data_IF_260004445146
#
_entry.id   IF_260004445146
#
_cell.length_a   1.000
_cell.length_b   1.000
_cell.length_c   1.000
_cell.angle_alpha   90.00
_cell.angle_beta   90.00
_cell.angle_gamma   90.00
#
_symmetry.space_group_name_H-M   'P 1'
#
loop_
_entity.id
_entity.type
_entity.pdbx_description
1 polymer ?
#
# COMPACT_ATOMS: atom_id res chain seq x y z
N UNK A 1 14.43 -18.35 -14.81
CA UNK A 1 14.54 -17.00 -13.61
C UNK A 1 12.95 -16.85 -12.71
N UNK A 2 13.28 -16.66 -12.04
CA UNK A 2 12.34 -16.67 -10.74
C UNK A 2 11.03 -15.69 -10.95
N UNK A 3 11.71 -14.70 -12.18
CA UNK A 3 10.13 -13.98 -12.74
C UNK A 3 8.89 -14.77 -13.21
N UNK A 4 9.50 -15.98 -14.13
CA UNK A 4 8.68 -16.74 -14.49
C UNK A 4 7.68 -17.36 -13.25
N UNK A 5 8.36 -18.03 -12.05
CA UNK A 5 7.16 -18.21 -11.01
C UNK A 5 6.18 -17.32 -10.39
N UNK A 6 6.63 -16.18 -10.59
CA UNK A 6 5.86 -14.76 -9.87
C UNK A 6 4.68 -14.84 -10.92
N UNK A 7 4.90 -15.15 -12.44
CA UNK A 7 3.99 -14.87 -13.20
C UNK A 7 2.80 -15.77 -13.04
N UNK A 8 3.13 -17.27 -12.87
CA UNK A 8 2.65 -18.72 -12.85
C UNK A 8 1.76 -18.24 -11.55
N UNK A 9 2.07 -17.65 -10.28
CA UNK A 9 1.19 -17.08 -9.19
C UNK A 9 0.78 -16.41 -9.66
N UNK A 10 1.06 -15.13 -10.06
CA UNK A 10 -0.42 -14.14 -10.49
C UNK A 10 -1.39 -14.67 -11.85
N UNK A 11 -1.35 -15.62 -12.25
CA UNK A 11 -1.90 -16.98 -13.27
C UNK A 11 -2.96 -17.32 -12.46
N UNK A 12 -2.34 -18.06 -11.02
CA UNK A 12 -3.29 -19.09 -10.54
C UNK A 12 -4.16 -18.22 -9.66
N UNK A 13 -3.40 -16.89 -9.28
CA UNK A 13 -4.32 -15.62 -8.14
C UNK A 13 -5.79 -15.31 -9.44
N UNK A 14 -5.14 -15.02 -10.61
CA UNK A 14 -6.31 -14.53 -11.40
C UNK A 14 -7.45 -15.37 -11.82
N UNK A 15 -6.94 -17.27 -11.59
CA UNK A 15 -8.28 -18.17 -11.75
C UNK A 15 -8.58 -17.40 -10.50
N UNK A 16 -8.75 -18.10 -9.24
CA UNK A 16 -9.55 -18.10 -8.34
C UNK A 16 -10.32 -16.57 -8.08
N UNK A 17 -9.67 -15.41 -8.85
CA UNK A 17 -10.22 -14.30 -8.46
C UNK A 17 -11.57 -14.19 -9.95
N UNK A 18 -11.64 -14.93 -10.85
CA UNK A 18 -12.37 -14.81 -12.24
C UNK A 18 -13.09 -16.03 -12.31
N UNK A 19 -12.87 -16.94 -11.64
CA UNK A 19 -13.51 -18.65 -11.50
C UNK A 19 -14.33 -18.21 -10.32
N UNK A 20 -14.24 -17.95 -9.31
CA UNK A 20 -14.28 -18.52 -7.71
C UNK A 20 -14.90 -17.21 -6.83
N UNK A 21 -14.99 -15.66 -7.81
CA UNK A 21 -15.15 -14.74 -7.29
C UNK A 21 -14.24 -14.13 -6.24
N UNK A 22 -13.25 -14.57 -5.45
CA UNK A 22 -12.61 -14.31 -4.48
C UNK A 22 -11.82 -13.05 -4.18
N UNK A 23 -11.98 -12.49 -3.67
CA UNK A 23 -11.11 -11.73 -3.20
C UNK A 23 -9.68 -12.10 -2.82
N UNK A 24 -8.66 -11.05 -3.54
CA UNK A 24 -7.09 -11.59 -3.21
C UNK A 24 -6.43 -10.37 -2.69
N UNK A 25 -5.49 -10.71 -1.07
CA UNK A 25 -5.42 -9.93 -0.43
C UNK A 25 -3.69 -10.53 -0.20
N UNK A 26 -2.41 -9.29 -0.53
CA UNK A 26 -1.42 -10.20 -0.58
C UNK A 26 -0.54 -9.46 0.13
N UNK A 27 0.08 -9.76 1.35
CA UNK A 27 0.25 -9.27 2.52
C UNK A 27 1.58 -9.18 2.21
N UNK A 28 3.15 -8.13 2.55
CA UNK A 28 3.95 -7.86 2.74
C UNK A 28 5.06 -7.13 3.88
N UNK A 29 5.93 -7.15 3.95
CA UNK A 29 6.67 -6.27 4.91
C UNK A 29 7.04 -5.13 4.32
N UNK A 30 7.48 -4.11 4.72
CA UNK A 30 7.38 -2.73 4.55
C UNK A 30 9.50 -2.86 4.53
N UNK A 31 10.44 -2.66 3.69
CA UNK A 31 12.04 -1.68 3.53
C UNK A 31 11.50 -0.45 3.15
N UNK A 32 12.67 0.04 3.92
CA UNK A 32 13.08 1.77 3.52
C UNK A 32 13.97 1.24 2.18
N UNK A 33 13.65 2.67 1.65
CA UNK A 33 14.43 2.04 -0.12
C UNK A 33 14.83 3.58 -0.33
N UNK A 34 16.06 3.71 -0.66
CA UNK A 34 15.95 5.28 -1.52
C UNK A 34 15.56 5.62 -2.59
N UNK A 35 15.27 6.69 -3.16
CA UNK A 35 14.29 7.17 -4.07
C UNK A 35 15.43 8.20 -4.34
N UNK A 36 15.55 7.92 -5.90
CA UNK A 36 16.60 9.23 -6.47
C UNK A 36 15.73 10.14 -7.14
N UNK A 37 14.96 10.95 -7.13
CA UNK A 37 14.09 12.07 -8.08
C UNK A 37 15.08 12.64 -9.02
N UNK A 38 14.37 12.47 -10.14
CA UNK A 38 15.62 13.84 -11.52
C UNK A 38 15.61 14.90 -11.07
N UNK A 39 13.82 15.26 -10.16
CA UNK A 39 13.78 16.56 -10.38
C UNK A 39 13.95 17.25 -8.54
N UNK A 40 13.93 16.50 -7.45
CA UNK A 40 13.87 16.53 -6.46
C UNK A 40 15.12 16.13 -5.69
N UNK A 41 15.58 16.63 -4.46
CA UNK A 41 16.51 15.83 -3.63
C UNK A 41 15.65 14.40 -3.30
N UNK A 42 16.96 13.85 -3.16
CA UNK A 42 16.57 11.86 -2.99
C UNK A 42 16.21 11.63 -1.64
N UNK A 43 15.00 11.24 -1.49
CA UNK A 43 14.30 10.89 -0.38
C UNK A 43 14.14 9.17 0.75
N UNK A 44 14.18 8.71 1.36
CA UNK A 44 13.76 7.60 1.76
C UNK A 44 12.02 7.17 1.70
N UNK A 45 11.57 6.49 0.94
CA UNK A 45 10.42 5.50 0.81
C UNK A 45 10.19 4.36 1.31
N UNK A 46 9.06 3.79 1.76
CA UNK A 46 8.48 2.75 2.21
C UNK A 46 7.91 1.52 1.05
N UNK A 47 8.64 0.86 0.52
CA UNK A 47 8.83 -0.04 -0.34
C UNK A 47 8.02 -1.45 -0.28
N UNK A 48 7.42 -2.48 -0.41
CA UNK A 48 7.34 -3.90 -0.26
C UNK A 48 8.71 -4.26 -0.30
N UNK A 49 8.85 -5.38 0.97
CA UNK A 49 10.14 -5.95 1.05
C UNK A 49 10.13 -7.29 0.28
N UNK A 50 10.21 -6.64 -1.51
CA UNK A 50 10.47 -8.09 -2.10
C UNK A 50 11.83 -7.73 -3.10
N UNK A 51 12.26 -8.21 -3.84
CA UNK A 51 13.19 -7.91 -5.27
C UNK A 51 12.36 -6.90 -6.31
N UNK A 52 13.35 -6.02 -6.57
CA UNK A 52 12.60 -5.18 -7.67
C UNK A 52 11.96 -5.76 -8.90
N UNK A 53 12.38 -6.50 -9.33
CA UNK A 53 11.55 -7.27 -10.73
C UNK A 53 10.35 -7.84 -10.16
N UNK A 54 9.98 -8.42 -8.89
CA UNK A 54 8.80 -8.61 -8.51
C UNK A 54 7.63 -8.00 -8.14
N UNK A 55 9.11 -7.27 -7.25
CA UNK A 55 8.39 -5.72 -6.78
C UNK A 55 7.01 -5.18 -7.99
N UNK A 56 7.95 -4.43 -8.99
CA UNK A 56 7.34 -3.82 -10.53
C UNK A 56 6.08 -4.75 -10.64
N UNK A 57 6.50 -5.95 -11.33
CA UNK A 57 5.38 -6.86 -11.48
C UNK A 57 4.10 -7.09 -10.47
N UNK A 58 4.39 -7.45 -9.29
CA UNK A 58 3.35 -7.56 -8.37
C UNK A 58 2.63 -5.98 -8.17
N UNK A 59 2.80 -4.88 -8.35
CA UNK A 59 2.34 -3.65 -8.04
C UNK A 59 1.84 -2.96 -9.21
N UNK A 60 2.17 -3.83 -10.77
CA UNK A 60 1.80 -3.30 -11.61
C UNK A 60 0.59 -4.23 -11.46
N UNK A 61 0.38 -5.62 -11.30
CA UNK A 61 -0.62 -6.42 -11.48
C UNK A 61 -1.78 -6.05 -10.55
N UNK A 62 -1.73 -5.68 -9.07
CA UNK A 62 -2.30 -5.77 -7.88
C UNK A 62 -3.51 -4.30 -8.04
N UNK A 63 -4.97 -4.40 -7.84
CA UNK A 63 -5.34 -3.21 -8.47
C UNK A 63 -5.37 -1.83 -7.59
N UNK A 64 -4.71 -2.52 -5.94
CA UNK A 64 -4.35 -1.50 -5.17
C UNK A 64 -3.72 -2.02 -4.58
N UNK A 65 -2.19 -0.85 -4.52
CA UNK A 65 -0.68 -0.87 -2.99
C UNK A 65 -1.04 -0.13 -2.16
N UNK A 66 -1.42 -0.98 -0.56
CA UNK A 66 -1.81 0.31 0.52
C UNK A 66 -0.93 0.20 1.46
N UNK A 67 -0.67 1.22 2.32
CA UNK A 67 0.78 1.08 2.71
C UNK A 67 -0.07 0.79 4.77
N UNK A 68 -0.16 -0.01 5.12
CA UNK A 68 -0.39 0.25 6.42
C UNK A 68 0.17 0.81 7.71
N UNK A 69 0.38 1.73 8.53
CA UNK A 69 0.95 2.76 9.12
C UNK A 69 0.68 2.80 10.33
N UNK A 70 1.01 3.92 11.05
CA UNK A 70 0.53 4.42 12.36
C UNK A 70 0.36 5.64 12.05
N UNK A 71 -0.70 6.11 12.67
CA UNK A 71 -1.00 7.83 12.68
C UNK A 71 0.09 8.65 13.55
N UNK A 72 0.53 9.57 12.47
CA UNK A 72 1.78 10.34 13.31
C UNK A 72 1.28 11.98 12.45
N UNK A 73 1.24 12.39 14.04
CA UNK A 73 1.36 13.41 13.78
C UNK A 73 2.57 14.58 13.92
N UNK A 74 2.75 15.86 13.45
CA UNK A 74 3.90 16.52 12.99
C UNK A 74 3.76 17.42 14.38
N UNK A 75 4.67 17.64 15.23
CA UNK A 75 4.11 18.71 16.77
C UNK A 75 5.01 20.01 15.92
N UNK A 76 4.00 21.24 15.88
CA UNK A 76 4.40 22.15 14.91
C UNK A 76 5.71 23.01 15.65
N UNK A 77 5.71 23.00 16.90
CA UNK A 77 7.05 23.28 17.74
C UNK A 77 7.88 22.49 18.05
N UNK A 78 8.03 21.19 17.92
CA UNK A 78 9.40 20.58 17.94
C UNK A 78 10.06 20.15 16.62
N UNK A 79 8.99 20.22 15.24
CA UNK A 79 9.30 19.34 14.20
C UNK A 79 9.19 17.83 14.13
N UNK A 80 8.87 17.57 15.22
CA UNK A 80 9.12 15.74 15.38
C UNK A 80 7.88 15.19 15.20
N UNK A 81 7.56 14.03 14.65
CA UNK A 81 6.14 13.02 14.49
C UNK A 81 6.11 12.50 15.60
N UNK A 82 5.11 12.53 15.99
CA UNK A 82 4.38 11.66 17.24
C UNK A 82 3.23 10.94 17.18
N UNK A 83 3.52 9.54 17.72
CA UNK A 83 2.08 9.29 17.04
C UNK A 83 0.50 9.36 17.77
N UNK A 84 -0.68 8.90 17.10
CA UNK A 84 -1.57 9.69 17.45
C UNK A 84 -2.59 8.55 18.01
N UNK A 85 -3.73 8.58 18.98
CA UNK A 85 -4.67 7.97 19.28
C UNK A 85 -4.28 7.50 21.29
N UNK A 86 -5.43 6.97 21.46
CA UNK A 86 -4.80 6.28 22.87
C UNK A 86 -4.04 5.17 22.81
N UNK A 87 -2.89 5.93 23.61
CA UNK A 87 -1.26 4.99 23.40
C UNK A 87 -0.67 4.66 22.35
N UNK A 88 -0.70 5.87 21.30
CA UNK A 88 -0.10 6.10 20.13
C UNK A 88 -0.52 4.89 19.02
N UNK A 89 -1.33 4.28 18.76
CA UNK A 89 -1.93 2.92 18.56
C UNK A 89 -2.27 3.40 17.20
N UNK A 90 -3.15 4.45 16.82
CA UNK A 90 -3.83 4.52 15.91
C UNK A 90 -3.37 3.52 14.68
N UNK A 91 -3.46 2.78 14.08
CA UNK A 91 -3.36 2.03 13.09
C UNK A 91 -4.48 2.67 11.58
N UNK A 92 -3.43 3.25 10.46
CA UNK A 92 -4.26 3.49 8.98
C UNK A 92 -4.01 3.10 8.09
N UNK A 93 -4.57 2.92 6.96
CA UNK A 93 -3.92 2.04 5.98
C UNK A 93 -3.93 4.08 5.00
N UNK A 94 -2.52 4.02 4.40
CA UNK A 94 -2.92 5.08 3.37
C UNK A 94 -3.35 4.31 2.09
N UNK A 95 -3.80 4.76 1.29
CA UNK A 95 -4.32 4.54 -0.31
C UNK A 95 -3.66 5.05 -1.34
N UNK A 96 -2.86 6.59 -1.18
CA UNK A 96 -2.55 6.88 -2.05
C UNK A 96 -1.19 7.39 -2.01
N UNK A 97 -0.45 7.36 -2.95
CA UNK A 97 1.12 7.24 -3.60
C UNK A 97 1.49 8.80 -2.60
N UNK A 98 2.57 8.90 -2.03
CA UNK A 98 3.46 9.71 -1.20
C UNK A 98 4.77 9.56 -1.50
N UNK A 99 5.87 10.60 -1.66
CA UNK A 99 6.79 10.74 -1.36
C UNK A 99 7.39 9.68 0.07
N UNK A 100 6.74 9.57 0.95
CA UNK A 100 6.75 8.34 1.80
C UNK A 100 6.51 7.10 1.68
N UNK A 101 5.58 6.62 0.69
CA UNK A 101 4.98 5.35 0.44
C UNK A 101 4.72 5.18 -1.29
N UNK A 102 4.87 4.37 -1.67
CA UNK A 102 4.40 3.07 -2.71
C UNK A 102 2.79 3.19 -2.71
N UNK A 103 1.88 3.95 -3.54
CA UNK A 103 0.77 3.32 -3.41
C UNK A 103 -0.02 3.27 -5.04
N UNK A 104 -0.65 2.44 -5.00
CA UNK A 104 -2.00 2.49 -5.68
C UNK A 104 -3.47 2.24 -5.84
N UNK A 105 -4.19 2.81 -6.14
CA UNK A 105 -5.58 2.74 -6.11
C UNK A 105 -6.52 2.94 -7.35
N UNK A 106 -7.18 2.16 -7.68
CA UNK A 106 -7.62 1.91 -9.19
C UNK A 106 -9.19 2.23 -8.31
N UNK A 107 -9.30 1.85 -7.18
CA UNK A 107 -10.88 1.98 -6.72
C UNK A 107 -11.51 3.34 -6.45
N UNK A 108 -10.63 4.75 -6.25
CA UNK A 108 -10.72 5.95 -5.69
C UNK A 108 -10.75 5.99 -4.12
N UNK A 109 -10.30 5.38 -3.38
CA UNK A 109 -10.56 5.24 -2.21
C UNK A 109 -9.87 6.57 -1.40
N UNK A 110 -10.52 6.75 -0.31
CA UNK A 110 -9.49 8.23 0.49
C UNK A 110 -8.51 8.06 0.35
N UNK A 111 -7.59 9.12 0.69
CA UNK A 111 -6.38 9.05 0.83
C UNK A 111 -5.72 8.74 2.12
N UNK A 112 -6.36 8.41 3.15
CA UNK A 112 -6.57 7.35 4.15
C UNK A 112 -7.75 6.81 4.96
N UNK A 113 -7.92 5.63 5.11
CA UNK A 113 -8.65 4.99 6.37
C UNK A 113 -8.01 3.62 7.31
N UNK A 114 -8.97 4.25 8.42
CA UNK A 114 -8.71 3.42 9.69
C UNK A 114 -8.31 1.88 8.69
N UNK A 115 -7.48 1.31 9.48
CA UNK A 115 -7.01 -0.20 9.46
C UNK A 115 -8.21 -1.63 9.84
N UNK A 116 -8.55 -1.27 8.64
CA UNK A 116 -10.25 -1.85 9.09
C UNK A 116 -10.91 -2.80 8.31
N UNK A 117 -11.54 -3.64 7.58
CA UNK A 117 -12.01 -4.45 6.96
C UNK A 117 -12.88 -3.68 6.68
N UNK A 118 -14.13 -4.01 7.89
CA UNK A 118 -15.41 -2.73 7.28
C UNK A 118 -15.20 -1.47 6.73
N UNK A 119 -13.97 -0.53 7.34
CA UNK A 119 -13.71 0.88 6.69
C UNK A 119 -13.48 0.98 5.34
N UNK A 120 -12.98 -0.21 4.62
CA UNK A 120 -12.11 -0.90 3.10
C UNK A 120 -13.22 -0.83 2.35
N UNK A 121 -13.93 -1.65 3.14
CA UNK A 121 -15.33 -2.18 1.95
C UNK A 121 -16.45 -1.35 1.85
N UNK A 122 -16.88 -0.34 2.70
CA UNK A 122 -17.88 1.16 3.27
C UNK A 122 -17.36 2.12 1.96
N UNK A 123 -16.12 2.14 1.89
CA UNK A 123 -14.83 2.74 0.91
C UNK A 123 -15.31 2.25 -0.56
N UNK A 124 -15.57 1.15 -0.59
CA UNK A 124 -15.21 0.32 -2.15
C UNK A 124 -16.52 0.44 -2.48
N UNK A 125 -17.97 0.02 -1.81
CA UNK A 125 -19.17 0.39 -2.52
C UNK A 125 -19.60 1.75 -2.43
N UNK A 126 -19.13 2.69 -1.74
CA UNK A 126 -19.61 4.14 -2.26
C UNK A 126 -19.17 5.07 -3.50
N UNK A 127 -17.77 4.51 -4.03
CA UNK A 127 -17.22 5.02 -5.62
C UNK A 127 -17.95 4.69 -6.34
N UNK A 128 -19.22 3.32 -6.30
CA UNK A 128 -20.17 2.93 -7.46
C UNK A 128 -20.75 3.43 -7.29
N UNK A 129 -21.47 4.54 -7.11
CA UNK A 129 -22.42 5.87 -7.24
C UNK A 129 -21.85 6.85 -7.58
#
# INVERSE_FOLDING_TARGET
HALTYWRQIIALLNEIRAKRNMAVVLIAHSKVERFEDPEHASYDRYTPRLHKAACSLVCEWVDAVLFATRRMRVDSTTGKAAPVGADGGERILRTNGSPACIAKNRYGLPTELALSWTAFVECLGNNGK
#
